data_IF_445380351785
#
_entry.id   IF_445380351785
#
_cell.length_a   1.000
_cell.length_b   1.000
_cell.length_c   1.000
_cell.angle_alpha   90.00
_cell.angle_beta   90.00
_cell.angle_gamma   90.00
#
_symmetry.space_group_name_H-M   'P 1'
#
loop_
_entity.id
_entity.type
_entity.pdbx_description
1 polymer ?
#
# COMPACT_ATOMS: atom_id res chain seq x y z
N UNK A 1 48.65 -0.51 27.80
CA UNK A 1 47.48 -1.02 27.48
C UNK A 1 46.19 -0.41 27.41
N UNK A 2 46.54 -0.05 26.07
CA UNK A 2 44.96 0.96 25.83
C UNK A 2 44.14 0.39 24.81
N UNK A 3 42.56 0.12 25.28
CA UNK A 3 41.91 -0.16 24.96
C UNK A 3 40.95 0.89 24.22
N UNK A 4 40.88 0.55 22.85
CA UNK A 4 40.28 0.90 21.58
C UNK A 4 38.69 1.12 21.17
N UNK A 5 38.41 2.62 21.64
CA UNK A 5 36.62 3.12 21.74
C UNK A 5 36.21 3.09 20.54
N UNK A 6 34.80 1.67 20.13
CA UNK A 6 34.30 1.86 19.19
C UNK A 6 33.66 3.09 18.57
N UNK A 7 33.93 3.71 17.80
CA UNK A 7 33.05 5.12 17.33
C UNK A 7 31.98 4.08 16.08
N UNK A 8 30.67 4.73 16.99
CA UNK A 8 29.59 3.98 16.22
C UNK A 8 28.98 4.96 15.08
N UNK A 9 29.45 4.70 14.06
CA UNK A 9 29.28 5.95 12.56
C UNK A 9 28.22 5.16 12.07
N UNK A 10 27.14 6.31 11.72
CA UNK A 10 26.30 6.11 10.86
C UNK A 10 26.58 6.79 9.24
N UNK A 11 25.88 5.80 8.37
CA UNK A 11 26.53 5.56 7.32
C UNK A 11 25.33 6.30 6.21
N UNK A 12 25.12 7.25 5.38
CA UNK A 12 24.42 8.04 4.77
C UNK A 12 24.98 7.28 3.36
N UNK A 13 23.95 7.13 2.96
CA UNK A 13 24.38 6.64 1.15
C UNK A 13 24.54 7.66 0.20
N UNK A 14 25.44 7.82 -0.34
CA UNK A 14 25.51 8.51 -1.46
C UNK A 14 25.64 8.40 -2.90
N UNK A 15 24.52 8.41 -3.60
CA UNK A 15 24.15 7.73 -4.96
C UNK A 15 25.05 8.27 -5.99
N UNK A 16 25.92 7.49 -7.06
CA UNK A 16 26.37 7.54 -7.93
C UNK A 16 26.01 7.49 -9.27
N UNK A 17 25.27 8.83 -9.83
CA UNK A 17 24.84 8.70 -11.45
C UNK A 17 25.08 8.15 -12.29
N UNK A 18 24.72 7.07 -12.99
CA UNK A 18 25.39 6.07 -14.24
C UNK A 18 23.97 6.51 -15.37
N UNK A 19 24.48 6.60 -16.57
CA UNK A 19 23.45 7.02 -17.64
C UNK A 19 23.07 6.23 -18.42
N UNK A 20 22.64 5.05 -17.78
CA UNK A 20 22.55 3.57 -18.69
C UNK A 20 21.96 2.50 -17.69
N UNK A 21 21.71 2.55 -16.71
CA UNK A 21 22.16 1.44 -15.53
C UNK A 21 20.82 0.47 -15.35
N UNK A 22 20.04 -0.37 -15.35
CA UNK A 22 19.37 -1.51 -14.97
C UNK A 22 19.59 -1.81 -13.32
N UNK A 23 19.17 -0.92 -12.28
CA UNK A 23 19.77 -1.54 -11.03
C UNK A 23 18.51 -2.78 -10.48
N UNK A 24 19.91 -3.86 -10.23
CA UNK A 24 19.50 -5.28 -10.07
C UNK A 24 20.21 -5.24 -8.32
N UNK A 25 19.67 -5.01 -7.56
CA UNK A 25 19.88 -4.80 -6.18
C UNK A 25 20.01 -6.06 -5.64
N UNK A 26 21.54 -6.59 -5.33
CA UNK A 26 22.26 -7.88 -4.87
C UNK A 26 22.51 -7.42 -3.52
N UNK A 27 22.82 -8.12 -2.62
CA UNK A 27 23.54 -8.46 -1.35
C UNK A 27 25.05 -8.99 -1.69
N UNK A 28 25.72 -8.20 -1.17
CA UNK A 28 27.45 -8.50 -0.87
C UNK A 28 27.64 -9.57 0.10
N UNK A 29 28.34 -10.18 0.94
CA UNK A 29 28.49 -10.92 1.48
C UNK A 29 29.62 -10.01 2.70
N UNK A 30 30.16 -8.75 2.40
CA UNK A 30 31.62 -8.14 2.92
C UNK A 30 30.96 -6.71 2.68
N UNK A 31 29.98 -6.35 4.05
CA UNK A 31 29.76 -5.26 4.56
C UNK A 31 29.60 -4.18 3.59
N UNK A 32 29.74 -3.91 2.26
CA UNK A 32 30.13 -3.21 1.20
C UNK A 32 29.16 -3.42 -0.01
N UNK A 33 28.64 -2.41 -0.42
CA UNK A 33 27.57 -2.35 -1.00
C UNK A 33 28.16 -1.95 -2.32
N UNK A 34 29.10 -2.68 -2.94
CA UNK A 34 29.32 -2.68 -4.44
C UNK A 34 28.56 -3.16 -5.18
N UNK A 35 27.76 -2.05 -5.76
CA UNK A 35 27.34 -2.42 -7.49
C UNK A 35 28.32 -2.35 -8.27
N UNK A 36 27.85 -4.28 -8.54
CA UNK A 36 29.08 -4.36 -9.75
C UNK A 36 28.03 -4.72 -10.93
N UNK A 37 27.54 -4.22 -11.75
CA UNK A 37 27.18 -4.43 -13.33
C UNK A 37 28.06 -5.76 -13.83
N UNK A 38 27.78 -7.21 -13.25
CA UNK A 38 28.08 -8.10 -14.43
C UNK A 38 26.77 -8.56 -14.72
N UNK A 39 26.77 -8.89 -16.36
CA UNK A 39 25.62 -9.79 -16.92
C UNK A 39 25.61 -11.23 -16.71
N UNK A 40 24.41 -11.24 -15.96
CA UNK A 40 23.94 -12.79 -15.08
C UNK A 40 22.59 -13.47 -15.75
N UNK A 41 22.41 -14.97 -16.13
CA UNK A 41 21.37 -15.11 -16.23
C UNK A 41 20.37 -15.46 -15.71
N UNK A 42 19.07 -15.49 -15.59
CA UNK A 42 17.86 -16.04 -14.87
C UNK A 42 18.32 -17.27 -13.99
N UNK A 43 18.58 -17.32 -12.80
CA UNK A 43 18.32 -17.69 -11.91
C UNK A 43 17.20 -17.98 -11.16
N UNK A 44 16.56 -19.12 -10.99
CA UNK A 44 15.16 -18.96 -10.37
C UNK A 44 15.38 -18.85 -8.52
N UNK A 45 16.75 -18.84 -8.53
CA UNK A 45 16.51 -18.69 -6.80
C UNK A 45 15.87 -17.03 -5.73
N UNK A 46 15.30 -17.90 -5.05
CA UNK A 46 14.65 -16.60 -4.17
C UNK A 46 15.75 -16.19 -3.36
N UNK A 47 15.86 -14.98 -2.96
CA UNK A 47 16.96 -14.01 -2.57
C UNK A 47 16.52 -13.72 -0.89
N UNK A 48 17.06 -14.22 0.27
CA UNK A 48 16.45 -13.62 1.49
C UNK A 48 17.31 -12.60 2.54
N UNK A 49 16.52 -11.79 2.93
CA UNK A 49 17.24 -10.49 3.09
C UNK A 49 16.55 -10.21 5.31
N UNK A 50 17.83 -10.39 5.87
CA UNK A 50 17.50 -10.02 7.21
C UNK A 50 18.25 -9.17 7.76
N UNK A 51 17.91 -8.14 8.58
CA UNK A 51 18.41 -7.26 9.48
C UNK A 51 17.66 -6.34 10.37
N UNK A 52 17.49 -6.47 11.73
CA UNK A 52 17.08 -5.43 12.61
C UNK A 52 17.26 -4.10 12.45
N UNK A 53 16.43 -3.36 12.29
CA UNK A 53 16.95 -1.71 11.70
C UNK A 53 17.35 -1.41 10.62
N UNK A 54 17.24 -2.51 9.67
CA UNK A 54 17.50 -2.17 8.11
C UNK A 54 16.75 -1.47 7.17
N UNK A 55 17.15 -0.79 6.07
CA UNK A 55 16.17 -0.41 5.15
C UNK A 55 16.35 -1.55 4.06
N UNK A 56 15.81 -1.99 3.62
CA UNK A 56 15.96 -3.03 2.46
C UNK A 56 16.49 -2.39 1.18
N UNK A 57 15.71 -1.53 0.53
CA UNK A 57 15.71 -1.28 -0.51
C UNK A 57 15.32 0.32 -0.27
N UNK A 58 16.12 1.40 -0.14
CA UNK A 58 16.33 2.80 -0.09
C UNK A 58 16.83 3.61 -1.74
N UNK A 59 15.94 4.49 -2.08
CA UNK A 59 16.07 5.49 -2.88
C UNK A 59 16.48 6.60 -1.80
N UNK A 60 17.27 7.61 -2.42
CA UNK A 60 17.32 8.76 -1.45
C UNK A 60 16.11 9.64 -2.18
N UNK A 61 15.19 10.54 -0.90
CA UNK A 61 14.08 10.99 -0.68
C UNK A 61 14.51 12.39 -1.52
N UNK A 62 15.72 12.70 -1.77
CA UNK A 62 16.21 14.00 -2.00
C UNK A 62 16.49 14.03 -4.23
N UNK A 63 16.57 12.66 -4.29
CA UNK A 63 17.27 12.17 -5.57
C UNK A 63 15.56 12.47 -6.38
N UNK A 64 15.43 14.12 -5.78
CA UNK A 64 14.30 14.78 -7.26
C UNK A 64 14.87 14.90 -8.31
N UNK A 65 15.54 15.36 -8.98
CA UNK A 65 16.47 15.68 -9.68
C UNK A 65 16.52 14.91 -11.31
N UNK A 66 17.26 13.14 -10.43
CA UNK A 66 17.57 11.86 -11.19
C UNK A 66 17.57 10.98 -10.47
N UNK A 67 15.91 10.26 -10.71
CA UNK A 67 15.69 9.31 -10.06
C UNK A 67 16.29 7.90 -11.29
N UNK A 68 16.82 6.99 -10.64
CA UNK A 68 17.06 5.80 -11.66
C UNK A 68 16.17 5.22 -12.44
N UNK A 69 16.79 5.42 -13.72
CA UNK A 69 15.96 5.29 -14.85
C UNK A 69 14.88 3.52 -14.89
N UNK A 70 15.54 2.56 -14.15
CA UNK A 70 14.21 1.40 -14.38
C UNK A 70 15.18 0.23 -13.23
N UNK A 71 14.40 -0.07 -12.21
CA UNK A 71 14.46 -0.74 -11.24
C UNK A 71 13.59 -2.01 -11.45
N UNK A 72 13.81 -3.19 -10.76
CA UNK A 72 13.89 -4.52 -10.88
C UNK A 72 13.95 -5.28 -9.83
N UNK A 73 12.66 -5.64 -8.90
CA UNK A 73 13.04 -6.13 -7.76
C UNK A 73 12.28 -7.78 -8.08
N UNK A 74 13.07 -8.89 -8.09
CA UNK A 74 12.17 -9.95 -8.39
C UNK A 74 12.83 -11.27 -7.49
N UNK A 75 11.82 -11.53 -6.65
CA UNK A 75 11.91 -13.02 -6.12
C UNK A 75 12.66 -12.85 -4.83
N UNK A 76 12.54 -11.63 -3.96
CA UNK A 76 12.89 -11.49 -2.86
C UNK A 76 12.28 -11.74 -1.74
N UNK A 77 12.74 -12.09 -0.49
CA UNK A 77 12.47 -12.32 0.88
C UNK A 77 13.10 -11.05 1.74
N UNK A 78 12.26 -10.39 2.18
CA UNK A 78 12.71 -9.31 3.29
C UNK A 78 12.33 -10.12 4.82
N UNK A 79 13.05 -10.38 5.56
CA UNK A 79 12.69 -10.19 6.70
C UNK A 79 13.25 -9.61 8.17
N UNK A 80 12.31 -9.02 9.55
CA UNK A 80 12.53 -8.40 10.34
C UNK A 80 13.17 -6.74 9.92
N UNK A 81 13.13 -6.32 8.92
CA UNK A 81 13.94 -4.95 8.41
C UNK A 81 13.00 -3.63 8.89
N UNK A 82 13.99 -2.47 9.39
CA UNK A 82 13.30 -1.31 9.67
C UNK A 82 12.22 -1.06 8.85
N UNK A 83 13.01 -0.64 7.54
CA UNK A 83 11.87 -0.38 6.57
C UNK A 83 11.99 -1.15 5.38
N UNK A 84 11.14 -1.32 4.18
CA UNK A 84 11.52 -2.48 3.27
C UNK A 84 12.09 -1.64 1.96
N UNK A 85 11.00 -1.64 1.01
CA UNK A 85 11.18 -0.80 -0.08
C UNK A 85 10.84 0.48 -0.26
N UNK A 86 11.86 1.69 -0.37
CA UNK A 86 11.52 2.91 -0.44
C UNK A 86 11.55 3.90 -1.58
N UNK A 87 11.19 3.96 -2.82
CA UNK A 87 11.64 5.21 -3.40
C UNK A 87 10.87 5.71 -4.46
N UNK A 88 11.75 6.61 -5.18
CA UNK A 88 10.83 7.36 -6.38
C UNK A 88 11.94 6.71 -7.51
N UNK A 89 10.80 6.41 -8.46
CA UNK A 89 11.35 5.55 -9.74
C UNK A 89 10.67 5.74 -10.79
N UNK A 90 11.31 6.16 -12.19
CA UNK A 90 10.59 6.71 -13.48
C UNK A 90 10.17 5.05 -14.50
N UNK A 91 10.83 3.77 -14.09
CA UNK A 91 10.11 2.36 -14.24
C UNK A 91 10.64 1.52 -12.97
N UNK A 92 9.80 1.13 -12.76
CA UNK A 92 9.20 -0.36 -11.45
C UNK A 92 8.74 -0.83 -12.12
N UNK A 93 9.72 -2.20 -11.71
CA UNK A 93 8.97 -3.60 -11.68
C UNK A 93 9.50 -4.56 -10.38
N UNK A 94 8.05 -4.93 -9.50
CA UNK A 94 8.44 -5.64 -8.43
C UNK A 94 7.50 -6.76 -8.50
N UNK A 95 8.30 -8.13 -8.44
CA UNK A 95 7.60 -9.40 -8.68
C UNK A 95 8.00 -9.99 -7.94
N UNK A 96 6.99 -10.73 -7.08
CA UNK A 96 7.25 -12.48 -6.19
C UNK A 96 8.05 -11.79 -4.67
N UNK A 97 7.63 -10.67 -4.20
CA UNK A 97 8.24 -9.63 -2.80
C UNK A 97 7.17 -10.54 -1.82
N UNK A 98 8.29 -10.89 -0.85
CA UNK A 98 7.65 -11.10 0.41
C UNK A 98 8.34 -9.85 1.24
N UNK A 99 7.63 -9.69 2.37
CA UNK A 99 8.33 -8.70 3.46
C UNK A 99 7.75 -8.96 5.19
N UNK A 100 7.91 -9.62 5.74
CA UNK A 100 7.37 -10.07 7.01
C UNK A 100 8.28 -9.30 8.16
N UNK A 101 7.56 -8.64 8.99
CA UNK A 101 7.80 -7.87 10.10
C UNK A 101 8.93 -6.47 9.99
N UNK A 102 8.43 -6.17 8.76
CA UNK A 102 8.95 -4.77 8.80
C UNK A 102 8.04 -3.54 9.86
N UNK A 103 9.06 -3.09 10.45
CA UNK A 103 9.20 -2.00 12.09
C UNK A 103 7.97 -1.01 11.12
N UNK A 104 8.21 -0.10 10.46
CA UNK A 104 7.58 0.60 10.24
C UNK A 104 7.11 0.44 8.29
N UNK A 105 7.37 0.37 7.89
CA UNK A 105 6.75 0.24 6.32
C UNK A 105 6.97 -1.33 5.50
N UNK A 106 6.68 -1.62 4.79
CA UNK A 106 7.15 -3.17 3.94
C UNK A 106 7.63 -2.31 2.76
N UNK A 107 6.38 -1.54 1.94
CA UNK A 107 6.44 -0.92 0.42
C UNK A 107 6.11 0.01 0.69
N UNK A 108 6.72 1.19 0.46
CA UNK A 108 6.19 2.27 0.37
C UNK A 108 6.86 3.22 -1.46
N UNK A 109 5.94 3.49 -2.08
CA UNK A 109 5.70 3.58 -3.38
C UNK A 109 5.91 5.53 -3.38
N UNK A 110 6.62 6.16 -3.56
CA UNK A 110 6.61 7.79 -3.39
C UNK A 110 7.12 8.66 -4.50
N UNK A 111 6.52 9.16 -4.95
CA UNK A 111 6.43 9.72 -6.29
C UNK A 111 7.01 9.21 -7.67
N UNK A 112 6.08 8.27 -7.95
CA UNK A 112 6.51 7.47 -9.04
C UNK A 112 5.88 7.99 -10.27
N UNK A 113 6.53 8.44 -11.19
CA UNK A 113 6.27 9.12 -12.94
C UNK A 113 6.05 7.83 -13.58
N UNK A 114 5.56 7.48 -14.22
CA UNK A 114 5.52 6.26 -15.06
C UNK A 114 5.05 7.02 -16.14
N UNK A 115 5.81 7.33 -17.19
CA UNK A 115 5.78 7.12 -18.47
C UNK A 115 5.43 5.98 -19.64
N UNK A 116 5.46 4.96 -18.95
CA UNK A 116 5.21 3.71 -19.66
C UNK A 116 4.89 2.54 -17.98
N UNK A 117 3.63 2.38 -18.39
CA UNK A 117 2.80 2.25 -16.97
C UNK A 117 3.68 0.82 -15.91
N UNK A 118 3.48 1.34 -14.92
CA UNK A 118 4.30 0.46 -13.96
C UNK A 118 3.46 -0.46 -13.35
N UNK A 119 3.71 -1.88 -13.20
CA UNK A 119 3.61 -3.01 -12.85
C UNK A 119 3.95 -3.72 -11.54
N UNK A 120 3.70 -4.32 -10.81
CA UNK A 120 3.59 -4.35 -9.35
C UNK A 120 2.91 -5.83 -8.40
N UNK A 121 3.28 -6.51 -8.56
CA UNK A 121 2.22 -8.16 -8.50
C UNK A 121 3.25 -9.56 -7.86
N UNK A 122 2.47 -10.20 -6.86
CA UNK A 122 2.92 -11.37 -6.58
C UNK A 122 3.45 -11.10 -5.19
N UNK A 123 2.75 -10.01 -4.47
CA UNK A 123 3.55 -9.28 -3.40
C UNK A 123 2.87 -10.23 -2.02
N UNK A 124 3.84 -9.82 -1.27
CA UNK A 124 3.12 -10.84 0.14
C UNK A 124 3.90 -9.87 1.33
N UNK A 125 2.90 -9.25 2.42
CA UNK A 125 3.39 -8.41 3.53
C UNK A 125 2.72 -8.86 4.81
N UNK A 126 3.45 -9.81 5.78
CA UNK A 126 3.09 -9.72 6.83
C UNK A 126 3.63 -8.95 8.13
N UNK A 127 2.74 -9.30 9.02
CA UNK A 127 3.02 -8.94 10.26
C UNK A 127 3.91 -7.58 10.54
N UNK A 128 3.52 -6.58 9.47
CA UNK A 128 4.20 -5.27 9.37
C UNK A 128 3.76 -3.88 10.30
N UNK A 129 4.56 -3.18 10.24
CA UNK A 129 4.20 -1.42 10.58
C UNK A 129 3.18 -1.05 10.08
N UNK A 130 3.38 -1.03 8.38
CA UNK A 130 2.47 -0.81 7.66
C UNK A 130 2.59 -2.09 6.24
N UNK A 131 1.35 -2.11 5.24
CA UNK A 131 1.30 -2.80 4.05
C UNK A 131 2.26 -2.22 3.41
N UNK A 132 1.18 -1.99 2.07
CA UNK A 132 1.72 -1.53 0.97
C UNK A 132 1.17 0.24 1.33
N UNK A 133 2.30 1.43 0.54
CA UNK A 133 1.94 2.90 0.89
C UNK A 133 2.32 2.92 -0.50
N UNK A 134 1.23 4.04 -1.17
CA UNK A 134 1.55 4.35 -2.35
C UNK A 134 1.22 6.19 -2.38
N UNK A 135 2.21 6.82 -2.73
CA UNK A 135 1.87 8.12 -2.41
C UNK A 135 2.53 9.29 -3.65
N UNK A 136 1.86 10.29 -4.10
CA UNK A 136 2.47 11.52 -5.18
C UNK A 136 2.67 10.83 -6.80
N UNK A 137 2.10 9.12 -7.06
CA UNK A 137 1.85 8.82 -8.10
C UNK A 137 1.21 9.47 -9.46
N UNK A 138 2.01 9.27 -10.75
CA UNK A 138 1.65 9.97 -11.39
C UNK A 138 1.65 9.03 -12.88
N UNK A 139 0.83 8.58 -13.67
CA UNK A 139 0.58 8.00 -14.71
C UNK A 139 -0.15 6.53 -14.23
N UNK A 140 -0.26 5.18 -15.25
CA UNK A 140 -0.73 4.76 -15.11
C UNK A 140 -0.20 3.23 -14.41
N UNK A 141 -1.31 2.65 -13.69
CA UNK A 141 -0.26 1.54 -12.24
C UNK A 141 -1.25 0.60 -12.58
N UNK A 142 -0.60 -0.82 -12.55
CA UNK A 142 -1.38 -2.22 -12.19
C UNK A 142 -0.39 -2.76 -11.53
N UNK A 143 -1.35 -2.82 -9.92
CA UNK A 143 -1.13 -4.14 -8.94
C UNK A 143 -2.12 -4.62 -8.78
N UNK A 144 -1.56 -6.39 -8.94
CA UNK A 144 -2.30 -7.99 -8.91
C UNK A 144 -1.57 -8.51 -8.05
N UNK A 145 -2.40 -8.87 -7.58
CA UNK A 145 -2.01 -10.40 -6.67
C UNK A 145 -1.20 -10.18 -5.08
N UNK A 146 -1.84 -8.81 -4.78
CA UNK A 146 -1.13 -8.73 -3.43
C UNK A 146 -2.03 -9.23 -2.19
N UNK A 147 -1.04 -9.45 -1.43
CA UNK A 147 -1.24 -10.09 0.32
C UNK A 147 -1.56 -9.43 0.79
N UNK A 148 -1.96 -8.63 1.69
CA UNK A 148 -1.33 -8.02 3.29
C UNK A 148 -1.93 -8.04 4.44
N UNK A 149 -1.15 -8.80 5.25
CA UNK A 149 -1.83 -9.20 6.18
C UNK A 149 -1.38 -9.27 7.83
N UNK A 150 -2.21 -9.13 8.72
CA UNK A 150 -1.61 -8.42 10.40
C UNK A 150 -0.86 -7.43 10.33
N UNK A 151 -0.97 -6.46 9.54
CA UNK A 151 -0.33 -4.81 9.30
C UNK A 151 -0.99 -4.22 10.79
N UNK A 152 0.05 -3.25 11.26
CA UNK A 152 -0.46 -2.21 12.61
C UNK A 152 -1.26 -1.34 12.10
N UNK A 153 -0.80 -0.92 10.86
CA UNK A 153 -1.33 0.62 10.16
C UNK A 153 -2.29 0.38 9.27
N UNK A 154 -2.67 -0.98 8.87
CA UNK A 154 -3.42 -0.62 6.77
C UNK A 154 -2.71 -1.57 6.00
N UNK A 155 -3.13 -2.28 5.51
CA UNK A 155 -3.13 -3.24 4.48
C UNK A 155 -2.11 -2.64 3.24
N UNK A 156 -3.28 -1.40 2.65
CA UNK A 156 -2.94 -0.68 1.56
C UNK A 156 -3.57 0.55 1.94
N UNK A 157 -2.36 1.56 1.38
CA UNK A 157 -2.63 3.01 1.94
C UNK A 157 -2.31 3.67 0.92
N UNK A 158 -3.12 4.46 0.03
CA UNK A 158 -2.81 5.58 -1.10
C UNK A 158 -3.03 6.30 -0.50
N UNK A 159 -2.28 7.50 -0.89
CA UNK A 159 -2.08 9.13 -0.89
C UNK A 159 -2.09 9.46 -2.29
N UNK A 160 -2.73 10.87 -2.49
CA UNK A 160 -1.99 12.02 -3.31
C UNK A 160 -1.90 11.36 -4.54
N UNK A 161 -2.46 10.68 -5.17
CA UNK A 161 -2.37 10.03 -6.43
C UNK A 161 -2.75 11.30 -7.92
N UNK A 162 -1.61 11.59 -8.14
CA UNK A 162 -2.05 13.29 -9.03
C UNK A 162 -2.46 12.81 -10.24
N UNK A 163 -2.33 11.99 -10.97
CA UNK A 163 -2.90 11.26 -12.74
C UNK A 163 -2.84 10.56 -13.38
N UNK A 164 -3.64 9.62 -14.14
CA UNK A 164 -3.44 8.24 -14.45
C UNK A 164 -4.22 7.52 -13.57
N UNK A 165 -4.99 6.02 -14.37
CA UNK A 165 -5.33 5.40 -13.79
C UNK A 165 -4.25 4.20 -13.00
N UNK A 166 -4.93 4.36 -11.44
CA UNK A 166 -4.31 3.06 -10.64
C UNK A 166 -5.16 1.88 -10.57
N UNK A 167 -5.12 0.80 -11.05
CA UNK A 167 -5.52 -0.38 -10.63
C UNK A 167 -5.02 -1.64 -10.37
N UNK A 168 -6.21 -1.79 -8.97
CA UNK A 168 -5.85 -2.82 -7.81
C UNK A 168 -6.87 -3.74 -8.13
N UNK A 169 -5.89 -5.16 -8.49
CA UNK A 169 -7.12 -6.44 -8.57
C UNK A 169 -6.33 -7.52 -8.09
N UNK A 170 -7.82 -8.35 -7.85
CA UNK A 170 -6.83 -10.09 -7.46
C UNK A 170 -6.14 -10.43 -6.58
N UNK A 171 -6.80 -8.94 -5.40
CA UNK A 171 -5.46 -8.63 -4.05
C UNK A 171 -6.89 -9.31 -2.61
N UNK A 172 -5.78 -9.36 -1.59
CA UNK A 172 -6.01 -9.44 -0.56
C UNK A 172 -5.28 -8.41 0.72
N UNK A 173 -6.29 -8.30 1.00
CA UNK A 173 -6.07 -7.23 2.48
C UNK A 173 -7.08 -7.76 3.83
N UNK A 174 -6.29 -8.60 4.39
CA UNK A 174 -7.11 -9.43 5.40
C UNK A 174 -6.44 -9.00 7.00
N UNK A 175 -7.18 -8.90 8.21
CA UNK A 175 -6.80 -9.07 9.77
C UNK A 175 -5.96 -7.25 9.99
N UNK A 176 -5.89 -6.38 9.00
CA UNK A 176 -4.65 -5.26 9.29
C UNK A 176 -5.84 -4.44 10.46
N UNK A 177 -4.98 -3.86 10.98
CA UNK A 177 -5.33 -2.50 11.98
C UNK A 177 -6.07 -1.14 10.87
N UNK A 178 -6.58 -0.70 11.68
CA UNK A 178 -7.05 1.07 11.03
C UNK A 178 -7.94 0.49 9.65
N UNK A 179 -7.47 0.16 9.14
CA UNK A 179 -8.01 -0.40 7.59
C UNK A 179 -7.50 -1.24 6.73
N UNK A 180 -8.24 -1.76 6.16
CA UNK A 180 -7.80 -2.84 4.99
C UNK A 180 -6.97 -2.05 4.31
N UNK A 181 -8.01 -1.26 3.70
CA UNK A 181 -7.32 -0.36 2.27
C UNK A 181 -8.29 0.98 2.91
N UNK A 182 -6.93 1.84 2.60
CA UNK A 182 -7.34 3.42 2.55
C UNK A 182 -6.52 4.38 1.61
N UNK A 183 -7.99 5.18 0.85
CA UNK A 183 -7.98 5.87 -0.18
C UNK A 183 -7.80 7.19 -0.07
N UNK A 184 -6.75 7.76 -0.19
CA UNK A 184 -7.35 9.35 0.29
C UNK A 184 -6.94 10.56 -0.80
N UNK A 185 -7.19 11.82 -1.16
CA UNK A 185 -7.03 12.92 -2.04
C UNK A 185 -6.29 12.25 -3.27
N UNK A 186 -7.04 11.09 -4.00
CA UNK A 186 -6.61 10.46 -4.90
C UNK A 186 -7.62 10.23 -6.16
N UNK A 187 -7.16 10.49 -7.20
CA UNK A 187 -7.61 10.20 -8.50
C UNK A 187 -7.75 9.16 -9.25
N UNK A 188 -8.69 8.75 -9.66
CA UNK A 188 -8.88 7.22 -10.89
C UNK A 188 -8.16 5.94 -10.13
N UNK A 189 -8.97 5.62 -9.05
CA UNK A 189 -8.50 4.22 -8.20
C UNK A 189 -9.24 3.66 -8.82
N UNK A 190 -8.49 2.22 -9.33
CA UNK A 190 -10.10 1.60 -9.07
C UNK A 190 -9.84 -0.13 -8.71
N UNK A 191 -10.45 -0.47 -7.36
CA UNK A 191 -9.76 -1.72 -6.69
C UNK A 191 -11.17 -2.84 -7.84
N UNK A 192 -10.78 -3.97 -8.29
CA UNK A 192 -11.56 -4.95 -8.86
C UNK A 192 -11.23 -6.55 -8.30
N UNK A 193 -12.19 -7.41 -8.14
CA UNK A 193 -11.59 -8.60 -7.87
C UNK A 193 -11.02 -9.02 -6.63
N UNK A 194 -11.25 -8.00 -5.67
CA UNK A 194 -10.46 -8.34 -4.39
C UNK A 194 -11.08 -8.46 -3.23
N UNK A 195 -10.62 -8.96 -2.14
CA UNK A 195 -11.09 -9.55 -0.80
C UNK A 195 -10.28 -8.79 0.26
N UNK A 196 -11.73 -7.97 0.92
CA UNK A 196 -11.05 -7.08 1.99
C UNK A 196 -11.90 -7.33 3.31
N UNK A 197 -10.92 -7.78 4.42
CA UNK A 197 -12.13 -8.50 5.31
C UNK A 197 -11.41 -8.47 6.68
N UNK A 198 -11.88 -8.46 7.63
CA UNK A 198 -11.14 -8.97 9.18
C UNK A 198 -10.89 -7.19 9.86
N UNK A 199 -10.78 -6.17 8.71
CA UNK A 199 -9.95 -4.94 9.52
C UNK A 199 -10.31 -4.89 11.05
N UNK A 200 -9.46 -4.60 12.00
CA UNK A 200 -9.76 -4.79 13.07
C UNK A 200 -8.87 -2.89 13.95
N UNK A 201 -10.01 -2.94 14.75
CA UNK A 201 -9.50 -1.47 15.36
C UNK A 201 -8.24 -1.30 16.07
N UNK A 202 -8.30 -0.11 16.75
CA UNK A 202 -7.47 0.30 17.34
C UNK A 202 -7.49 0.04 18.82
N UNK A 203 -6.93 -0.62 20.02
CA UNK A 203 -6.75 -0.44 21.21
C UNK A 203 -8.01 0.52 22.32
N UNK A 204 -8.22 1.60 21.54
CA UNK A 204 -9.10 2.30 21.87
C UNK A 204 -10.80 2.14 21.24
N UNK A 205 -10.83 1.31 20.73
CA UNK A 205 -12.24 0.91 19.71
C UNK A 205 -12.02 1.58 18.33
N UNK A 206 -11.50 2.41 17.97
CA UNK A 206 -11.62 3.28 16.81
C UNK A 206 -10.92 2.55 15.51
N UNK A 207 -11.59 3.05 14.19
CA UNK A 207 -11.25 2.59 13.26
C UNK A 207 -11.73 1.22 12.77
N UNK A 208 -10.99 0.32 11.97
CA UNK A 208 -11.49 -1.23 11.51
C UNK A 208 -12.70 -0.72 10.69
N UNK A 209 -12.31 -0.57 9.85
CA UNK A 209 -13.06 -0.46 8.53
C UNK A 209 -12.33 -1.08 7.38
N UNK A 210 -13.06 -1.87 6.77
CA UNK A 210 -12.48 -2.44 5.49
C UNK A 210 -11.67 -1.49 4.44
N UNK A 211 -13.01 -0.54 3.79
CA UNK A 211 -12.28 0.41 2.72
C UNK A 211 -12.86 1.84 2.85
N UNK A 212 -11.69 2.31 2.60
CA UNK A 212 -12.00 3.78 2.77
C UNK A 212 -11.84 4.56 2.08
N UNK A 213 -12.66 5.58 2.09
CA UNK A 213 -12.22 6.65 0.55
C UNK A 213 -12.42 7.96 1.62
N UNK A 214 -11.80 9.03 1.29
CA UNK A 214 -11.33 10.15 1.89
C UNK A 214 -10.91 11.22 1.08
N UNK A 215 -11.54 12.37 1.24
CA UNK A 215 -11.02 13.50 0.30
C UNK A 215 -10.59 13.04 -1.38
N UNK A 216 -11.74 12.48 -1.66
CA UNK A 216 -10.85 11.98 -3.02
C UNK A 216 -12.21 12.66 -4.07
N UNK A 217 -10.98 14.05 -5.31
CA UNK A 217 -11.36 14.60 -6.05
C UNK A 217 -12.17 13.89 -6.74
N UNK A 218 -11.92 13.01 -7.60
CA UNK A 218 -12.83 11.75 -8.51
C UNK A 218 -13.04 10.77 -7.93
N UNK A 219 -14.05 10.12 -8.12
CA UNK A 219 -14.40 8.73 -7.65
C UNK A 219 -13.91 8.35 -7.86
N UNK A 220 -13.58 7.36 -7.11
CA UNK A 220 -13.05 6.01 -6.56
C UNK A 220 -13.79 4.47 -6.86
N UNK A 221 -13.42 4.02 -7.31
CA UNK A 221 -14.32 2.40 -7.91
C UNK A 221 -13.87 1.34 -7.14
N UNK A 222 -14.85 0.57 -6.79
CA UNK A 222 -14.41 -0.37 -5.98
C UNK A 222 -15.63 -1.45 -6.81
N UNK A 223 -14.96 -2.73 -7.29
CA UNK A 223 -16.10 -3.44 -8.36
C UNK A 223 -15.78 -5.15 -8.03
N UNK A 224 -17.03 -6.11 -8.21
CA UNK A 224 -16.32 -7.31 -8.09
C UNK A 224 -15.87 -7.70 -6.69
N UNK A 225 -15.83 -6.87 -5.64
CA UNK A 225 -15.36 -6.98 -4.59
C UNK A 225 -15.43 -8.24 -3.53
N UNK A 226 -15.28 -8.89 -2.09
CA UNK A 226 -15.72 -9.20 -0.99
C UNK A 226 -15.18 -8.36 -0.48
N UNK A 227 -16.13 -7.38 0.60
CA UNK A 227 -15.82 -6.75 1.89
C UNK A 227 -16.23 -7.55 3.17
N UNK A 228 -16.04 -8.55 4.16
CA UNK A 228 -16.74 -8.74 4.98
C UNK A 228 -15.72 -8.89 6.18
N UNK A 229 -16.96 -8.90 7.50
CA UNK A 229 -16.33 -9.27 8.80
C UNK A 229 -15.34 -7.84 8.91
N UNK A 230 -15.51 -6.66 8.51
CA UNK A 230 -14.57 -6.01 9.20
C UNK A 230 -15.42 -5.23 10.58
N UNK A 231 -14.23 -4.80 11.39
CA UNK A 231 -14.92 -4.57 12.46
C UNK A 231 -15.75 -3.40 12.98
N UNK A 232 -15.83 -2.52 12.07
CA UNK A 232 -16.90 -1.12 11.93
C UNK A 232 -17.50 -1.43 10.94
N UNK A 233 -17.20 -0.32 9.36
CA UNK A 233 -17.32 -0.24 8.19
C UNK A 233 -17.10 -1.38 7.03
N UNK A 234 -18.15 -1.81 6.54
CA UNK A 234 -17.69 -2.38 5.10
C UNK A 234 -16.53 -1.64 4.06
N UNK A 235 -17.19 -0.65 4.12
CA UNK A 235 -17.05 0.74 3.39
C UNK A 235 -17.53 1.76 3.63
N UNK A 236 -16.59 2.72 3.77
CA UNK A 236 -16.59 4.08 4.21
C UNK A 236 -16.20 5.15 3.58
N UNK A 237 -16.96 6.59 3.07
CA UNK A 237 -16.20 7.84 2.62
C UNK A 237 -17.00 8.47 3.45
N UNK A 238 -15.44 9.33 3.34
CA UNK A 238 -15.40 10.49 4.27
C UNK A 238 -14.99 12.08 3.35
N UNK A 239 -16.14 12.55 2.66
CA UNK A 239 -16.05 13.80 1.34
C UNK A 239 -15.60 13.16 0.33
N UNK A 240 -16.34 13.25 -0.88
CA UNK A 240 -16.32 12.56 -1.53
C UNK A 240 -17.37 11.68 -2.60
N UNK A 241 -16.77 10.81 -3.79
CA UNK A 241 -17.50 9.90 -3.86
C UNK A 241 -16.95 8.37 -3.65
N UNK A 242 -17.27 7.36 -4.00
CA UNK A 242 -17.43 6.09 -4.17
C UNK A 242 -18.35 5.27 -5.14
N UNK A 243 -17.83 4.80 -6.48
CA UNK A 243 -18.85 4.07 -7.33
C UNK A 243 -18.44 2.76 -6.68
N UNK A 244 -19.51 1.45 -6.26
CA UNK A 244 -19.26 -0.10 -6.24
C UNK A 244 -20.13 -0.12 -7.22
N UNK A 245 -19.67 -1.83 -7.81
CA UNK A 245 -20.27 -2.07 -9.20
C UNK A 245 -20.37 -4.53 -8.81
N UNK A 246 -21.54 -4.55 -8.46
CA UNK A 246 -21.28 -6.10 -7.86
C UNK A 246 -20.29 -6.32 -6.94
N UNK A 247 -20.24 -5.75 -5.77
CA UNK A 247 -19.77 -5.72 -4.90
C UNK A 247 -20.63 -6.73 -3.76
N UNK A 248 -20.04 -7.41 -2.70
CA UNK A 248 -20.79 -7.90 -1.72
C UNK A 248 -19.94 -7.68 -0.88
N UNK A 249 -20.78 -7.17 0.69
CA UNK A 249 -20.97 -6.91 1.81
C UNK A 249 -21.43 -7.27 2.68
N UNK A 250 -20.74 -8.31 3.79
CA UNK A 250 -21.66 -8.87 4.66
C UNK A 250 -20.36 -8.95 6.10
N UNK A 251 -21.08 -8.78 7.47
CA UNK A 251 -20.40 -9.04 8.68
C UNK A 251 -20.35 -7.85 9.11
N UNK A 252 -20.38 -7.04 8.79
CA UNK A 252 -20.39 -5.72 9.44
C UNK A 252 -21.20 -4.89 10.08
N UNK A 253 -20.62 -3.81 11.17
CA UNK A 253 -21.51 -3.34 12.11
C UNK A 253 -22.56 -2.52 11.21
N UNK A 254 -21.85 -2.06 9.68
CA UNK A 254 -22.73 -1.08 9.15
C UNK A 254 -22.02 -1.71 7.70
N UNK A 255 -22.96 -1.62 6.56
CA UNK A 255 -22.21 -2.27 4.99
C UNK A 255 -21.36 -0.99 4.66
N UNK A 256 -22.35 0.08 4.35
CA UNK A 256 -21.99 1.24 3.90
C UNK A 256 -22.15 2.56 4.88
N UNK A 257 -20.91 3.26 5.27
CA UNK A 257 -20.98 4.81 5.98
C UNK A 257 -20.71 5.82 5.37
N UNK A 258 -21.40 7.12 5.05
CA UNK A 258 -21.10 8.63 4.62
C UNK A 258 -20.63 9.31 5.58
N UNK A 259 -19.88 10.10 5.56
CA UNK A 259 -19.77 11.29 6.29
C UNK A 259 -19.11 12.74 5.18
N UNK A 260 -20.19 13.57 5.64
CA UNK A 260 -19.57 14.86 5.28
C UNK A 260 -18.03 15.08 6.24
N UNK A 261 -17.11 15.66 5.42
CA UNK A 261 -15.99 16.11 5.72
C UNK A 261 -14.47 17.47 5.29
N UNK A 262 -14.43 17.87 6.01
CA UNK A 262 -14.27 19.44 5.10
C UNK A 262 -15.19 19.99 4.45
N UNK A 263 -16.22 20.37 4.77
CA UNK A 263 -17.33 20.74 4.06
C UNK A 263 -17.71 19.87 2.67
N UNK A 264 -17.04 18.94 2.48
CA UNK A 264 -17.59 17.82 1.20
C UNK A 264 -18.28 16.54 1.42
N UNK A 265 -19.70 16.21 1.15
CA UNK A 265 -20.33 15.51 1.32
C UNK A 265 -19.64 14.24 1.51
N UNK A 266 -19.65 12.94 2.22
CA UNK A 266 -19.56 11.74 1.65
C UNK A 266 -20.53 11.24 0.63
N UNK A 267 -20.32 10.52 -0.15
CA UNK A 267 -21.68 10.25 -1.89
C UNK A 267 -20.96 8.38 -2.17
N UNK A 268 -22.22 7.74 -2.42
CA UNK A 268 -22.21 6.42 -3.17
C UNK A 268 -22.89 6.77 -4.35
N UNK A 269 -22.19 6.46 -5.38
CA UNK A 269 -23.15 5.81 -6.56
C UNK A 269 -23.86 4.81 -6.78
N UNK A 270 -25.16 5.09 -6.57
CA UNK A 270 -26.54 4.15 -6.33
C UNK A 270 -26.11 3.23 -7.76
N UNK A 271 -25.48 1.84 -7.21
CA UNK A 271 -24.43 0.67 -7.52
C UNK A 271 -25.75 0.06 -8.30
N UNK A 272 -25.13 -0.77 -9.26
CA UNK A 272 -25.63 -2.01 -9.96
C UNK A 272 -25.47 -2.96 -9.28
N UNK A 273 -26.32 -4.39 -8.91
CA UNK A 273 -25.58 -5.41 -8.43
C UNK A 273 -25.02 -5.90 -7.25
N UNK A 274 -25.10 -4.74 -6.19
CA UNK A 274 -24.51 -5.08 -5.00
C UNK A 274 -25.22 -6.19 -4.02
N UNK A 275 -24.54 -6.95 -3.65
CA UNK A 275 -25.45 -7.19 -2.34
C UNK A 275 -24.97 -6.78 -1.32
N UNK A 276 -25.51 -6.38 -0.17
CA UNK A 276 -25.58 -5.93 0.93
C UNK A 276 -25.87 -7.38 2.10
N UNK A 277 -25.62 -6.98 3.20
CA UNK A 277 -25.98 -8.07 4.65
C UNK A 277 -27.13 -8.55 4.22
N UNK A 278 -27.59 -9.85 4.99
CA UNK A 278 -28.69 -10.33 4.69
C UNK A 278 -30.16 -9.80 6.01
N UNK A 279 -29.76 -9.01 6.05
CA UNK A 279 -30.43 -8.78 7.31
C UNK A 279 -31.53 -6.93 7.42
N UNK A 280 -32.41 -6.62 7.25
CA UNK A 280 -33.31 -7.68 6.89
C UNK A 280 -33.02 -8.34 5.14
N UNK A 281 -33.28 -9.54 4.63
CA UNK A 281 -32.84 -9.55 3.20
C UNK A 281 -33.47 -8.88 2.47
N UNK A 282 -33.22 -8.56 1.19
CA UNK A 282 -33.45 -7.82 -0.23
C UNK A 282 -33.36 -6.03 0.30
N UNK A 283 -32.68 -5.49 1.17
CA UNK A 283 -32.20 -4.32 0.77
C UNK A 283 -31.41 -3.85 0.32
N UNK A 284 -31.31 -2.75 -0.37
CA UNK A 284 -30.53 -1.96 -1.36
C UNK A 284 -29.29 -1.37 -0.13
N UNK A 285 -27.92 -1.51 -1.00
CA UNK A 285 -27.21 -0.91 0.30
C UNK A 285 -27.53 0.14 0.63
N UNK A 286 -28.06 0.48 1.30
CA UNK A 286 -28.77 1.80 2.40
C UNK A 286 -27.27 2.47 2.99
N UNK A 287 -26.46 3.86 2.44
CA UNK A 287 -25.36 3.99 2.92
C UNK A 287 -26.08 4.68 4.32
N UNK A 288 -25.57 4.60 5.47
CA UNK A 288 -25.98 5.08 6.59
C UNK A 288 -24.66 6.62 6.73
N UNK A 289 -25.17 7.86 7.22
CA UNK A 289 -24.62 8.64 8.33
C UNK A 289 -24.73 8.12 9.45
N UNK A 290 -23.77 7.46 10.39
CA UNK A 290 -23.75 7.39 11.51
C UNK A 290 -23.21 8.43 12.83
N UNK A 291 -23.18 9.55 11.86
CA UNK A 291 -22.24 10.73 12.70
C UNK A 291 -21.05 10.55 13.47
N UNK A 292 -20.28 9.73 12.75
CA UNK A 292 -18.80 9.26 13.26
C UNK A 292 -17.69 10.13 12.82
N UNK A 293 -16.97 10.17 13.50
CA UNK A 293 -15.78 11.29 13.52
C UNK A 293 -14.83 10.36 12.46
N UNK A 294 -14.35 11.44 11.46
CA UNK A 294 -13.58 10.86 10.50
C UNK A 294 -11.93 10.29 11.08
N UNK A 295 -11.92 8.88 10.72
CA UNK A 295 -10.75 8.50 11.17
C UNK A 295 -9.46 9.72 11.19
N UNK A 296 -8.99 9.73 12.26
CA UNK A 296 -7.44 10.68 11.92
C UNK A 296 -6.43 10.45 10.44
N UNK A 297 -6.54 11.13 9.82
CA UNK A 297 -5.33 11.25 9.10
C UNK A 297 -4.28 9.97 9.44
N UNK A 298 -3.95 9.29 8.91
CA UNK A 298 -2.62 8.26 9.42
C UNK A 298 -1.87 9.38 9.07
N UNK A 299 -0.95 9.66 9.71
CA UNK A 299 0.27 10.70 9.45
C UNK A 299 1.37 9.02 9.13
N UNK A 300 1.61 9.50 8.50
CA UNK A 300 2.93 8.77 7.93
C UNK A 300 4.21 8.99 9.44
N UNK A 301 4.16 8.46 10.46
CA UNK A 301 4.81 8.61 11.36
C UNK A 301 6.64 8.07 11.21
N UNK A 302 7.15 9.38 11.36
CA UNK A 302 8.73 9.11 10.87
C UNK A 302 9.74 8.31 11.89
#
# INVERSE_FOLDING_TARGET
MQIPLFLFGFISLYSIASSSDTIIVFPSSDNQLKLQQKWWWWSSQRHIFTGTNTTGISGSRNDKENPPGKVEILNCTFEKIGNGVINRFTKLSIVGVIVIQAQWFSIELLGLIADQGITVHDIFILDSGNGLIIHEIVGPFIFWNIFCHDNENGGLIIFDTLSGPLVITESTFDNNRIANVFISNSYSVVVLNSWIRNARPKSDDTYGDGFVAMKNKEPIELHTSNVYDNYRAGVSVWGGRLILIDDRLHGHKFDLNYETYDGIPGDFDGSTGNVCSDYPPGNICAALSSRLAPPSPISPTH
#
